data_IF_570128024274
#
_entry.id   IF_570128024274
#
_cell.length_a   1.000
_cell.length_b   1.000
_cell.length_c   1.000
_cell.angle_alpha   90.00
_cell.angle_beta   90.00
_cell.angle_gamma   90.00
#
_symmetry.space_group_name_H-M   'P 1'
#
loop_
_entity.id
_entity.type
_entity.pdbx_description
1 polymer ?
#
# COMPACT_ATOMS: atom_id res chain seq x y z
N UNK A 1 29.13 42.02 -10.55
CA UNK A 1 28.44 42.81 -10.26
C UNK A 1 27.12 42.58 -10.59
N UNK A 2 26.33 42.30 -9.69
CA UNK A 2 24.88 42.64 -10.16
C UNK A 2 24.04 41.59 -9.24
N UNK A 3 23.69 42.14 -7.79
CA UNK A 3 22.73 41.78 -7.10
C UNK A 3 20.89 42.28 -7.88
N UNK A 4 20.21 41.42 -8.12
CA UNK A 4 18.67 41.59 -8.18
C UNK A 4 17.85 40.88 -7.10
N UNK A 5 17.57 41.33 -6.16
CA UNK A 5 16.64 40.85 -5.54
C UNK A 5 15.21 41.50 -5.86
N UNK A 6 13.76 40.37 -6.02
CA UNK A 6 12.68 41.42 -6.03
C UNK A 6 11.44 40.38 -5.85
N UNK A 7 10.81 40.26 -4.54
CA UNK A 7 9.56 40.90 -3.97
C UNK A 7 8.58 40.15 -4.39
N UNK A 8 8.06 39.51 -2.83
CA UNK A 8 6.35 39.32 -2.60
C UNK A 8 5.22 39.63 -3.42
N UNK A 9 4.28 38.90 -3.35
CA UNK A 9 2.99 39.61 -2.99
C UNK A 9 1.95 38.41 -2.32
N UNK A 10 1.66 38.14 -1.17
CA UNK A 10 0.19 38.00 -0.64
C UNK A 10 -0.64 38.27 -1.42
N UNK A 11 -1.61 37.70 -1.37
CA UNK A 11 -3.45 37.84 -2.04
C UNK A 11 -4.11 37.34 -0.73
N UNK A 12 -4.88 37.96 0.04
CA UNK A 12 -5.77 37.89 1.03
C UNK A 12 -6.88 37.15 0.68
N UNK A 13 -7.41 36.66 1.74
CA UNK A 13 -9.01 36.14 2.21
C UNK A 13 -9.86 36.91 1.58
N UNK A 14 -10.93 36.52 1.40
CA UNK A 14 -12.52 36.66 1.63
C UNK A 14 -13.50 35.51 1.86
N UNK A 15 -14.04 35.70 3.49
CA UNK A 15 -14.64 34.80 4.33
C UNK A 15 -16.07 35.35 3.57
N UNK A 16 -17.27 34.17 3.04
CA UNK A 16 -18.43 34.51 3.15
C UNK A 16 -19.31 33.36 3.88
N UNK A 17 -19.39 33.61 5.00
CA UNK A 17 -20.56 33.12 5.74
C UNK A 17 -21.78 33.89 5.06
N UNK A 18 -23.35 33.25 4.86
CA UNK A 18 -24.71 33.60 5.12
C UNK A 18 -25.32 32.72 5.56
N UNK A 19 -26.11 32.66 6.65
CA UNK A 19 -27.03 31.86 7.41
C UNK A 19 -28.54 32.14 6.80
N UNK A 20 -29.07 31.19 6.39
CA UNK A 20 -30.46 31.45 6.59
C UNK A 20 -31.27 30.46 7.57
N UNK A 21 -32.18 30.81 8.62
CA UNK A 21 -32.96 30.16 9.30
C UNK A 21 -34.23 30.10 7.94
N UNK A 22 -35.20 28.76 8.33
CA UNK A 22 -36.34 28.76 9.35
C UNK A 22 -36.99 27.41 8.71
N UNK A 23 -37.98 26.61 9.59
CA UNK A 23 -38.29 25.69 9.90
C UNK A 23 -39.75 25.12 9.30
N UNK A 24 -40.26 23.64 9.66
CA UNK A 24 -41.27 22.72 9.77
C UNK A 24 -42.14 22.97 8.93
N UNK A 25 -43.67 21.82 8.88
CA UNK A 25 -43.51 20.68 8.82
C UNK A 25 -44.20 19.88 7.82
N UNK A 26 -45.18 18.76 7.38
CA UNK A 26 -46.04 17.86 7.85
C UNK A 26 -45.37 16.45 7.87
N UNK A 27 -46.41 15.63 8.10
CA UNK A 27 -46.95 14.42 8.63
C UNK A 27 -46.96 13.25 7.59
N UNK A 28 -46.27 12.06 7.89
CA UNK A 28 -46.50 10.91 6.86
C UNK A 28 -46.24 9.84 6.92
N UNK A 29 -47.01 9.26 8.02
CA UNK A 29 -47.23 7.78 8.86
C UNK A 29 -47.06 6.72 7.33
N UNK A 30 -46.52 5.68 7.78
CA UNK A 30 -46.58 3.84 7.00
C UNK A 30 -45.82 3.09 7.43
N UNK A 31 -45.94 2.70 8.48
CA UNK A 31 -45.34 1.41 9.07
C UNK A 31 -44.79 0.33 7.79
N UNK A 32 -43.58 -0.33 7.53
CA UNK A 32 -43.47 -1.74 7.56
C UNK A 32 -42.54 -2.27 8.24
N UNK A 33 -43.18 -3.36 8.29
CA UNK A 33 -42.36 -4.56 8.72
C UNK A 33 -41.25 -4.99 8.19
N UNK A 34 -40.14 -5.09 8.62
CA UNK A 34 -38.97 -6.16 8.49
C UNK A 34 -38.42 -6.52 9.78
N UNK A 35 -38.42 -7.68 9.48
CA UNK A 35 -38.04 -8.86 10.41
C UNK A 35 -36.75 -8.82 10.90
N UNK A 36 -36.48 -9.00 12.25
CA UNK A 36 -35.46 -9.10 12.36
C UNK A 36 -34.96 -10.07 12.23
N UNK A 37 -33.59 -10.43 11.17
CA UNK A 37 -32.86 -11.29 10.13
C UNK A 37 -31.58 -11.60 11.97
N UNK A 38 -31.18 -12.73 11.64
CA UNK A 38 -30.18 -12.82 12.54
C UNK A 38 -28.90 -12.12 12.61
N UNK A 39 -28.19 -11.75 13.84
CA UNK A 39 -27.51 -10.96 14.01
C UNK A 39 -26.39 -11.78 12.75
N UNK A 40 -26.22 -10.77 11.66
CA UNK A 40 -25.02 -11.19 11.17
C UNK A 40 -23.85 -10.74 11.55
N UNK A 41 -22.76 -11.66 12.32
CA UNK A 41 -21.86 -11.53 12.75
C UNK A 41 -20.94 -10.58 11.87
N UNK A 42 -20.79 -9.05 12.69
CA UNK A 42 -19.78 -8.18 12.34
C UNK A 42 -18.66 -9.02 12.67
N UNK A 43 -18.09 -9.15 11.85
CA UNK A 43 -16.52 -9.77 11.82
C UNK A 43 -16.05 -8.36 12.87
N UNK A 44 -15.91 -9.05 13.87
CA UNK A 44 -14.43 -8.15 14.86
C UNK A 44 -13.79 -7.18 14.07
N UNK A 45 -13.63 -6.52 13.81
CA UNK A 45 -12.98 -5.49 12.77
C UNK A 45 -11.45 -5.62 13.03
N UNK A 46 -10.91 -6.95 12.58
CA UNK A 46 -9.78 -7.50 13.40
C UNK A 46 -8.26 -6.88 12.39
N UNK A 47 -7.88 -6.07 13.37
CA UNK A 47 -6.94 -5.04 12.89
C UNK A 47 -5.24 -5.48 12.77
N UNK A 48 -5.60 -6.35 11.55
CA UNK A 48 -4.92 -7.49 11.45
C UNK A 48 -5.06 -7.83 9.75
N UNK A 49 -4.07 -7.77 8.63
CA UNK A 49 -4.16 -8.61 7.68
C UNK A 49 -4.53 -10.13 7.90
N UNK A 50 -4.97 -10.83 9.23
CA UNK A 50 -5.08 -12.31 9.42
C UNK A 50 -6.38 -12.50 8.01
N UNK A 51 -6.60 -13.16 7.72
CA UNK A 51 -6.94 -14.07 6.74
C UNK A 51 -7.97 -13.35 5.12
N UNK A 52 -7.08 -12.24 5.47
CA UNK A 52 -7.72 -11.93 4.20
C UNK A 52 -6.58 -12.15 2.97
N UNK A 53 -6.83 -12.10 1.67
CA UNK A 53 -6.82 -12.51 0.54
C UNK A 53 -5.60 -11.53 0.12
N UNK A 54 -4.31 -12.26 -0.16
CA UNK A 54 -3.22 -11.03 -0.04
C UNK A 54 -3.03 -11.08 -1.59
N UNK A 55 -2.71 -10.36 -2.15
CA UNK A 55 -1.91 -10.17 -3.72
C UNK A 55 -1.00 -9.65 -4.23
N UNK A 56 -0.10 -10.47 -4.28
CA UNK A 56 1.07 -9.83 -5.03
C UNK A 56 1.75 -9.47 -6.50
N UNK A 57 1.79 -8.36 -6.70
CA UNK A 57 2.21 -7.91 -8.22
C UNK A 57 4.21 -7.41 -8.09
N UNK A 58 4.40 -7.12 -9.07
CA UNK A 58 5.47 -5.67 -9.23
C UNK A 58 5.68 -4.90 -10.53
N UNK A 59 6.28 -3.59 -10.66
CA UNK A 59 5.98 -3.01 -11.67
C UNK A 59 7.83 -2.40 -11.55
N UNK A 60 8.55 -2.84 -12.78
CA UNK A 60 9.40 -2.23 -12.50
C UNK A 60 9.70 -1.40 -14.14
N UNK A 61 10.15 0.02 -13.92
CA UNK A 61 9.60 0.45 -15.46
C UNK A 61 11.17 1.04 -16.08
N UNK A 62 11.64 -0.20 -16.33
CA UNK A 62 12.19 -0.32 -17.46
C UNK A 62 11.05 -0.14 -18.73
N UNK A 63 11.49 0.31 -20.02
CA UNK A 63 10.63 0.54 -21.31
C UNK A 63 10.25 -0.75 -21.30
N UNK A 64 10.49 -1.93 -21.11
CA UNK A 64 10.51 -3.40 -21.50
C UNK A 64 9.87 -4.64 -20.98
N UNK A 65 9.76 -3.79 -19.29
CA UNK A 65 9.94 -4.91 -17.78
C UNK A 65 8.20 -4.95 -17.06
N UNK A 66 6.99 -5.71 -17.63
CA UNK A 66 5.99 -5.64 -16.74
C UNK A 66 6.43 -7.14 -16.47
N UNK A 67 6.02 -7.48 -14.86
CA UNK A 67 5.41 -9.28 -14.80
C UNK A 67 5.02 -9.95 -15.32
N UNK A 68 5.24 -11.31 -15.59
CA UNK A 68 4.53 -12.24 -15.97
C UNK A 68 3.05 -12.72 -15.48
N UNK A 69 3.45 -12.48 -14.03
CA UNK A 69 2.26 -13.21 -13.25
C UNK A 69 1.84 -12.45 -11.88
N UNK A 70 0.92 -12.65 -11.22
CA UNK A 70 0.53 -12.33 -9.92
C UNK A 70 0.23 -13.30 -9.38
N UNK A 71 0.73 -13.47 -8.08
CA UNK A 71 0.46 -14.20 -6.89
C UNK A 71 -0.47 -13.89 -5.78
N UNK A 72 -1.37 -15.16 -5.22
CA UNK A 72 -2.77 -14.40 -4.34
C UNK A 72 -2.29 -15.59 -3.36
N UNK A 73 -2.68 -15.47 -2.21
CA UNK A 73 -2.90 -16.47 -1.00
C UNK A 73 -3.76 -15.82 0.18
N UNK A 74 -4.00 -16.47 1.30
CA UNK A 74 -4.70 -15.94 2.22
C UNK A 74 -3.42 -16.32 3.21
N UNK A 75 -3.40 -14.84 4.32
CA UNK A 75 -2.57 -14.43 5.11
C UNK A 75 -2.87 -15.00 6.44
N UNK A 76 -1.67 -15.70 7.02
CA UNK A 76 -0.09 -15.44 6.56
C UNK A 76 0.13 -16.43 5.33
N UNK A 77 0.83 -15.87 4.33
CA UNK A 77 1.45 -15.96 3.25
C UNK A 77 2.54 -16.16 3.05
N UNK A 78 3.50 -17.18 2.91
CA UNK A 78 4.70 -16.68 2.28
C UNK A 78 5.10 -17.07 0.44
N UNK A 79 5.78 -16.05 -0.11
CA UNK A 79 6.08 -16.73 -1.48
C UNK A 79 7.44 -16.62 -1.61
N UNK A 80 7.87 -17.95 -1.91
CA UNK A 80 9.46 -18.23 -2.25
C UNK A 80 10.12 -17.65 -3.38
N UNK A 81 11.46 -17.44 -3.67
CA UNK A 81 12.19 -17.16 -4.79
C UNK A 81 11.54 -17.78 -5.78
N UNK A 82 11.69 -16.98 -7.44
CA UNK A 82 10.65 -17.21 -8.51
C UNK A 82 9.76 -17.91 -8.45
N UNK A 83 8.51 -17.24 -6.97
CA UNK A 83 7.43 -16.77 -7.54
C UNK A 83 6.61 -16.26 -8.14
N UNK A 84 7.60 -14.97 -8.68
CA UNK A 84 7.44 -13.98 -9.61
C UNK A 84 8.75 -13.94 -10.74
N UNK A 85 8.28 -13.78 -12.18
CA UNK A 85 9.25 -13.40 -13.33
C UNK A 85 9.07 -12.31 -14.01
N UNK A 86 9.69 -12.04 -14.50
CA UNK A 86 9.73 -10.68 -15.48
C UNK A 86 9.47 -11.13 -16.84
N UNK A 87 8.95 -10.53 -17.96
CA UNK A 87 7.92 -11.03 -19.36
C UNK A 87 9.17 -10.94 -20.56
N UNK A 88 9.94 -9.98 -20.40
CA UNK A 88 11.07 -9.72 -21.70
C UNK A 88 12.20 -9.67 -22.23
N UNK A 89 12.37 -11.05 -22.36
CA UNK A 89 13.95 -11.53 -22.23
C UNK A 89 14.17 -12.74 -21.77
N UNK A 90 15.38 -13.30 -21.62
CA UNK A 90 15.13 -15.12 -20.91
C UNK A 90 14.26 -14.80 -19.75
N UNK A 91 13.25 -15.41 -19.47
CA UNK A 91 12.67 -15.24 -18.53
C UNK A 91 13.81 -14.92 -16.90
N UNK A 92 13.62 -13.65 -16.81
CA UNK A 92 14.45 -13.43 -15.52
C UNK A 92 13.30 -13.66 -14.03
N UNK A 93 13.91 -14.66 -13.50
CA UNK A 93 13.90 -14.64 -11.97
C UNK A 93 13.78 -13.94 -10.99
N UNK A 94 12.63 -13.22 -10.22
CA UNK A 94 12.87 -12.55 -9.06
C UNK A 94 13.38 -12.61 -8.07
N UNK A 95 15.02 -12.62 -8.00
CA UNK A 95 15.67 -13.13 -6.44
C UNK A 95 15.23 -12.66 -5.01
N UNK A 96 14.22 -12.56 -4.74
CA UNK A 96 13.88 -12.28 -3.64
C UNK A 96 12.64 -13.12 -2.94
N UNK A 97 12.30 -13.50 -2.05
CA UNK A 97 11.33 -13.93 -1.33
C UNK A 97 10.23 -13.02 -0.33
N UNK A 98 8.96 -13.59 -0.31
CA UNK A 98 7.98 -12.18 0.20
C UNK A 98 6.92 -12.63 1.18
N UNK A 99 7.19 -12.23 2.30
CA UNK A 99 5.91 -13.11 3.27
C UNK A 99 4.95 -12.00 3.75
N UNK A 100 4.17 -12.46 4.06
CA UNK A 100 2.92 -11.36 4.72
C UNK A 100 2.53 -12.58 5.67
N UNK A 101 2.52 -11.16 7.33
CA UNK A 101 2.18 -11.95 8.17
C UNK A 101 1.04 -10.85 8.76
N UNK A 102 0.55 -11.14 10.15
CA UNK A 102 -0.65 -10.01 10.68
C UNK A 102 -0.73 -8.63 10.69
N UNK A 103 0.34 -7.86 10.50
CA UNK A 103 0.60 -6.56 10.69
C UNK A 103 2.31 -6.08 9.79
N UNK A 104 2.74 -7.11 8.95
CA UNK A 104 3.93 -6.99 8.25
C UNK A 104 4.13 -7.78 7.10
N UNK A 105 4.84 -6.80 6.24
CA UNK A 105 4.73 -7.35 4.43
C UNK A 105 6.59 -7.69 5.09
N UNK A 106 6.86 -8.27 4.40
CA UNK A 106 8.46 -8.70 4.62
C UNK A 106 9.25 -9.22 2.79
N UNK A 107 9.85 -8.43 2.49
CA UNK A 107 10.65 -8.79 1.22
C UNK A 107 12.37 -9.31 1.89
N UNK A 108 12.52 -10.28 1.14
CA UNK A 108 13.91 -10.91 1.76
C UNK A 108 14.67 -10.94 0.54
N UNK A 109 15.53 -9.94 0.16
CA UNK A 109 16.74 -10.55 -1.43
C UNK A 109 17.57 -11.41 -1.00
N UNK A 110 17.49 -12.32 -2.16
CA UNK A 110 18.27 -13.46 -2.17
C UNK A 110 19.44 -13.08 -3.46
N UNK A 111 20.00 -12.10 -3.75
CA UNK A 111 21.05 -11.24 -4.63
C UNK A 111 21.52 -10.29 -3.86
N UNK A 112 22.92 -10.44 -4.33
CA UNK A 112 23.39 -8.66 -4.20
C UNK A 112 22.87 -8.16 -5.74
N UNK A 113 22.52 -7.04 -6.34
CA UNK A 113 22.34 -6.04 -7.18
C UNK A 113 21.99 -5.24 -6.87
N UNK A 114 22.71 -3.93 -8.02
CA UNK A 114 21.24 -2.76 -8.19
C UNK A 114 20.32 -2.92 -8.93
N UNK A 115 19.37 -2.49 -8.41
CA UNK A 115 18.07 -2.42 -9.30
C UNK A 115 18.18 -1.05 -9.52
N UNK A 116 16.99 -1.63 -11.11
CA UNK A 116 17.17 -0.75 -12.20
C UNK A 116 16.83 1.02 -11.83
N UNK A 117 16.82 1.80 -12.37
CA UNK A 117 16.43 3.25 -12.22
C UNK A 117 15.25 3.94 -13.09
N UNK A 118 14.40 4.12 -12.22
CA UNK A 118 12.81 4.37 -13.13
C UNK A 118 12.05 4.95 -11.82
N UNK A 119 10.97 5.25 -12.69
CA UNK A 119 10.10 6.06 -11.29
C UNK A 119 8.95 5.04 -10.78
N UNK A 120 9.28 4.14 -10.59
CA UNK A 120 8.43 3.32 -9.53
C UNK A 120 8.94 1.79 -9.55
N UNK A 121 10.16 0.97 -8.87
CA UNK A 121 10.69 0.07 -9.42
C UNK A 121 10.32 -0.79 -7.94
N UNK A 122 9.53 -1.70 -8.00
CA UNK A 122 9.30 -2.80 -6.66
C UNK A 122 7.83 -3.31 -6.48
N UNK A 123 7.56 -4.21 -5.27
CA UNK A 123 6.72 -4.92 -5.21
C UNK A 123 5.12 -3.99 -4.92
N UNK A 124 4.45 -4.58 -5.31
CA UNK A 124 2.92 -4.00 -5.16
C UNK A 124 1.71 -5.16 -4.23
N UNK A 125 1.55 -5.05 -3.07
CA UNK A 125 0.65 -6.17 -2.33
C UNK A 125 -0.93 -4.91 -2.28
N UNK A 126 -1.67 -6.36 -2.91
CA UNK A 126 -3.19 -5.61 -2.35
C UNK A 126 -3.82 -7.03 -1.63
N UNK A 127 -4.57 -5.92 -0.81
CA UNK A 127 -5.41 -6.95 0.44
C UNK A 127 -6.72 -6.89 0.42
N UNK A 128 -7.92 -8.29 -0.45
CA UNK A 128 -9.10 -8.20 0.07
C UNK A 128 -9.72 -8.54 1.07
N UNK A 129 -9.95 -8.11 1.86
CA UNK A 129 -11.18 -8.53 2.95
C UNK A 129 -10.45 -8.11 4.44
N UNK A 130 -9.18 -7.45 4.13
CA UNK A 130 -8.22 -6.58 5.20
C UNK A 130 -8.94 -5.29 5.63
N UNK A 131 -8.92 -4.92 6.56
CA UNK A 131 -9.41 -3.38 7.56
C UNK A 131 -8.77 -2.40 6.55
N UNK A 132 -8.82 -1.13 6.62
CA UNK A 132 -8.60 -0.28 5.72
C UNK A 132 -6.88 -0.10 6.61
N UNK A 133 -6.17 0.14 5.91
CA UNK A 133 -4.80 0.55 6.18
C UNK A 133 -4.91 1.91 6.05
N UNK A 134 -4.47 2.80 7.37
CA UNK A 134 -3.81 3.94 7.52
C UNK A 134 -2.55 4.01 7.63
N UNK A 135 -1.73 3.56 7.44
CA UNK A 135 -0.33 3.90 7.79
C UNK A 135 0.45 3.03 7.06
N UNK A 136 1.65 3.05 7.03
CA UNK A 136 2.55 2.06 6.26
C UNK A 136 4.17 2.65 6.58
N UNK A 137 5.11 2.14 7.66
CA UNK A 137 6.01 2.51 7.63
C UNK A 137 7.33 1.21 7.73
N UNK A 138 8.72 1.95 7.55
CA UNK A 138 9.41 0.84 7.45
C UNK A 138 10.04 0.47 9.04
N UNK A 139 9.51 -1.16 9.44
CA UNK A 139 10.30 -1.64 10.87
C UNK A 139 11.90 -1.66 11.05
N UNK A 140 11.91 -0.95 12.43
CA UNK A 140 12.88 -0.69 12.67
C UNK A 140 14.36 -1.87 12.69
N UNK A 141 14.02 -3.37 12.53
CA UNK A 141 14.59 -4.73 12.29
C UNK A 141 14.20 -4.51 10.54
N UNK A 142 14.30 -4.11 9.73
CA UNK A 142 15.12 -3.91 8.75
C UNK A 142 16.46 -3.52 8.37
N UNK A 143 16.74 -4.25 7.41
CA UNK A 143 18.14 -3.45 6.93
C UNK A 143 18.39 -2.32 6.33
N UNK A 144 19.00 -0.96 6.69
CA UNK A 144 18.66 0.12 6.60
C UNK A 144 19.33 0.22 5.05
N UNK A 145 20.17 -0.47 4.78
CA UNK A 145 20.81 -0.55 3.17
C UNK A 145 20.06 -0.49 2.38
N UNK A 146 18.66 -1.50 2.30
CA UNK A 146 18.05 -1.58 1.63
C UNK A 146 16.65 -1.18 2.03
N UNK A 147 16.82 0.40 2.53
CA UNK A 147 15.35 1.01 2.96
C UNK A 147 14.85 1.51 1.38
N UNK A 148 13.25 1.43 1.32
CA UNK A 148 12.79 1.74 -0.26
C UNK A 148 13.18 2.82 0.04
N UNK A 149 13.51 3.33 -1.73
CA UNK A 149 13.43 5.03 -1.83
C UNK A 149 11.98 6.12 -1.06
N UNK A 150 11.09 5.08 -2.11
CA UNK A 150 9.24 5.41 -1.38
C UNK A 150 8.66 4.49 -1.02
N UNK A 151 7.53 4.62 0.13
CA UNK A 151 6.19 4.02 0.02
C UNK A 151 5.25 4.28 -0.39
N UNK A 152 4.26 4.33 -0.69
CA UNK A 152 2.80 4.85 -1.18
C UNK A 152 1.89 3.65 -0.79
N UNK A 153 0.80 4.15 -0.15
CA UNK A 153 -0.58 2.82 0.08
C UNK A 153 -1.51 3.33 0.21
N UNK A 154 -2.97 2.50 -0.44
CA UNK A 154 -4.81 3.15 -0.19
C UNK A 154 -4.91 2.73 0.67
N UNK A 155 -6.06 2.18 1.15
CA UNK A 155 -7.21 1.73 1.96
C UNK A 155 -6.65 0.22 2.08
N UNK A 156 -5.98 -0.50 1.07
CA UNK A 156 -6.60 -2.18 0.66
C UNK A 156 -4.68 -2.27 -0.02
N UNK A 157 -3.82 -1.44 -0.77
CA UNK A 157 -2.82 -1.72 -1.32
C UNK A 157 -1.40 -0.68 -0.53
N UNK A 158 -0.28 -1.80 -1.18
CA UNK A 158 1.06 -0.93 -0.26
C UNK A 158 1.67 -0.94 -2.14
N UNK A 159 2.38 0.29 -2.15
CA UNK A 159 3.51 -0.09 -3.23
C UNK A 159 4.78 0.47 -2.58
N UNK A 160 5.98 -0.63 -3.35
CA UNK A 160 6.94 -0.12 -2.42
C UNK A 160 8.00 0.18 -4.15
N UNK A 161 8.80 1.43 -3.34
CA UNK A 161 9.73 2.28 -4.66
C UNK A 161 11.16 1.90 -4.37
N UNK A 162 12.03 0.95 -4.51
CA UNK A 162 13.55 0.27 -4.86
C UNK A 162 14.15 0.68 -5.44
N UNK A 163 13.55 1.26 -6.58
CA UNK A 163 14.36 2.17 -7.58
C UNK A 163 15.91 2.71 -7.36
N UNK A 164 16.73 2.36 -8.10
CA UNK A 164 18.16 2.71 -8.06
C UNK A 164 18.95 1.91 -6.59
N UNK A 165 18.06 1.29 -5.84
CA UNK A 165 18.71 0.55 -4.40
C UNK A 165 20.02 -0.26 -4.82
N UNK A 166 20.71 -0.31 -3.91
CA UNK A 166 22.13 -1.53 -3.79
C UNK A 166 21.55 -2.86 -3.07
N UNK A 167 21.22 -3.84 -3.56
CA UNK A 167 20.25 -4.78 -2.41
C UNK A 167 21.58 -5.85 -2.40
N UNK A 168 21.55 -6.28 -0.79
CA UNK A 168 22.58 -7.60 -0.66
C UNK A 168 21.36 -8.45 -0.29
N UNK A 169 22.50 -9.72 -0.56
CA UNK A 169 21.98 -11.27 -0.69
C UNK A 169 21.84 -11.63 1.05
N UNK A 170 20.52 -11.41 1.31
CA UNK A 170 19.72 -11.99 2.57
C UNK A 170 19.62 -10.64 3.67
N UNK A 171 19.26 -9.68 2.70
CA UNK A 171 18.78 -8.13 3.41
C UNK A 171 17.55 -8.20 3.59
N UNK A 172 17.04 -7.88 4.43
CA UNK A 172 15.67 -7.39 4.99
C UNK A 172 14.80 -6.21 4.98
N UNK A 173 13.83 -6.33 3.97
CA UNK A 173 12.87 -5.01 3.71
C UNK A 173 11.62 -5.39 4.65
N UNK A 174 10.84 -5.06 5.68
CA UNK A 174 9.93 -5.09 6.51
C UNK A 174 9.25 -3.70 6.56
N UNK A 175 8.13 -3.77 6.54
CA UNK A 175 7.16 -3.00 6.05
C UNK A 175 6.21 -3.24 7.32
N UNK A 176 5.83 -2.33 8.24
CA UNK A 176 4.81 -2.28 9.28
C UNK A 176 3.58 -1.85 8.90
N UNK A 177 2.34 -2.49 9.09
CA UNK A 177 1.07 -1.81 8.58
C UNK A 177 0.39 -1.84 9.71
N UNK A 178 -0.36 -0.01 9.71
CA UNK A 178 -1.29 -0.16 10.69
C UNK A 178 -3.28 -0.17 10.09
N UNK A 179 -3.89 -0.07 11.07
CA UNK A 179 -4.85 -0.20 10.59
C UNK A 179 -6.32 0.73 11.35
N UNK A 180 -7.12 0.98 10.38
CA UNK A 180 -8.11 1.77 11.45
C UNK A 180 -8.57 0.89 12.28
N UNK A 181 -9.11 1.26 13.43
CA UNK A 181 -10.32 0.43 14.86
C UNK A 181 -11.24 1.20 14.36
N UNK A 182 -12.42 0.91 14.08
CA UNK A 182 -13.60 1.48 13.68
C UNK A 182 -14.24 0.35 14.80
#
# INVERSE_FOLDING_TARGET
MSKLAMIFTAAVLVAGCHSHNQPAPSAGTTAASAASGPPTSRSSTSNTLRGATATLSANYPTVDDVFTNTVTGKVPVSWPKGTLYATRGPMVQVLASFDVADTTVTETFLTTASLAVGTFNGPVYTFKGAPVITNVTVDPGSDHEVDPVNISFTADSISVNDSGIHVTDGAKQILRVEFSTL
#
